data_IF_277442403376
#
_entry.id   IF_277442403376
#
_cell.length_a   1.000
_cell.length_b   1.000
_cell.length_c   1.000
_cell.angle_alpha   90.00
_cell.angle_beta   90.00
_cell.angle_gamma   90.00
#
_symmetry.space_group_name_H-M   'P 1'
#
loop_
_entity.id
_entity.type
_entity.pdbx_description
1 polymer ?
#
# COMPACT_ATOMS: atom_id res chain seq x y z
N UNK A 1 -33.70 22.83 10.95
CA UNK A 1 -31.88 22.90 11.13
C UNK A 1 -31.55 22.28 9.66
N UNK A 2 -30.89 22.94 8.91
CA UNK A 2 -30.08 22.50 8.41
C UNK A 2 -28.56 22.07 9.06
N UNK A 3 -27.90 21.28 9.44
CA UNK A 3 -26.54 21.36 9.57
C UNK A 3 -25.59 20.61 8.71
N UNK A 4 -24.41 21.86 8.20
CA UNK A 4 -23.07 21.82 7.41
C UNK A 4 -21.77 21.58 7.50
N UNK A 5 -21.45 20.24 7.14
CA UNK A 5 -19.67 19.90 7.76
C UNK A 5 -18.81 20.34 6.59
N UNK A 6 -18.03 21.83 6.54
CA UNK A 6 -17.40 21.91 6.06
C UNK A 6 -15.59 21.68 6.22
N UNK A 7 -15.14 20.86 5.19
CA UNK A 7 -13.83 20.34 4.96
C UNK A 7 -12.34 21.67 4.87
N UNK A 8 -11.89 21.23 5.08
CA UNK A 8 -10.38 22.51 5.34
C UNK A 8 -10.48 23.31 4.24
N UNK A 9 -10.26 22.31 3.04
CA UNK A 9 -10.42 23.43 1.24
C UNK A 9 -12.10 24.20 0.99
N UNK A 10 -12.88 24.00 2.36
CA UNK A 10 -13.95 25.07 1.72
C UNK A 10 -15.04 24.16 1.11
N UNK A 11 -14.84 22.79 0.82
CA UNK A 11 -15.73 21.60 0.37
C UNK A 11 -16.75 21.46 1.35
N UNK A 12 -18.07 21.71 0.61
CA UNK A 12 -19.32 21.75 1.87
C UNK A 12 -20.26 19.95 2.20
N UNK A 13 -20.21 19.59 3.01
CA UNK A 13 -20.76 18.08 2.98
C UNK A 13 -22.50 18.40 4.12
N UNK A 14 -23.36 17.51 3.73
CA UNK A 14 -24.27 17.23 4.46
C UNK A 14 -24.26 16.25 5.86
N UNK A 15 -23.22 15.55 5.06
CA UNK A 15 -22.48 14.16 5.79
C UNK A 15 -21.18 14.12 6.98
N UNK A 16 -21.40 14.59 8.42
CA UNK A 16 -20.35 14.33 8.62
C UNK A 16 -19.51 13.48 8.49
N UNK A 17 -20.02 12.33 8.12
CA UNK A 17 -18.86 11.14 8.06
C UNK A 17 -18.20 11.20 6.47
N UNK A 18 -18.76 11.84 5.46
CA UNK A 18 -18.43 12.20 4.14
C UNK A 18 -17.69 13.15 4.47
N UNK A 19 -17.34 14.15 5.00
CA UNK A 19 -16.73 15.23 5.36
C UNK A 19 -15.31 14.55 5.74
N UNK A 20 -15.18 14.03 6.84
CA UNK A 20 -14.12 13.25 7.42
C UNK A 20 -13.04 12.17 6.48
N UNK A 21 -14.09 11.69 5.80
CA UNK A 21 -13.23 10.94 4.93
C UNK A 21 -12.70 11.59 3.69
N UNK A 22 -13.34 12.76 3.21
CA UNK A 22 -12.58 13.07 2.09
C UNK A 22 -11.28 14.33 2.71
N UNK A 23 -11.30 14.25 4.19
CA UNK A 23 -10.04 15.33 4.78
C UNK A 23 -9.18 14.09 4.89
N UNK A 24 -9.59 13.11 5.42
CA UNK A 24 -8.41 11.89 5.49
C UNK A 24 -8.30 11.46 4.14
N UNK A 25 -8.55 11.57 2.83
CA UNK A 25 -8.23 10.96 1.74
C UNK A 25 -7.25 12.57 1.27
N UNK A 26 -8.12 13.85 1.22
CA UNK A 26 -6.52 14.95 0.88
C UNK A 26 -5.37 15.00 1.66
N UNK A 27 -5.68 14.11 3.10
CA UNK A 27 -4.27 14.38 3.66
C UNK A 27 -3.12 12.99 3.74
N UNK A 28 -3.73 12.54 3.18
CA UNK A 28 -3.08 10.89 2.54
C UNK A 28 -2.39 10.56 1.27
N UNK A 29 -3.17 11.16 0.32
CA UNK A 29 -3.13 11.65 -0.96
C UNK A 29 -1.57 12.41 -0.77
N UNK A 30 -1.19 13.42 -0.09
CA UNK A 30 0.08 14.20 -0.25
C UNK A 30 1.30 13.35 0.16
N UNK A 31 0.69 12.41 1.10
CA UNK A 31 1.89 11.76 1.56
C UNK A 31 2.48 10.46 0.77
N UNK A 32 2.23 9.96 -0.20
CA UNK A 32 3.03 9.32 -1.49
C UNK A 32 3.02 10.02 -2.57
N UNK A 33 4.25 11.08 -2.41
CA UNK A 33 4.56 11.80 -3.46
C UNK A 33 5.36 10.95 -4.33
N UNK A 34 6.02 9.88 -4.09
CA UNK A 34 6.95 9.15 -4.99
C UNK A 34 6.73 7.53 -5.35
N UNK A 35 5.63 7.18 -4.02
CA UNK A 35 5.19 5.49 -4.18
C UNK A 35 4.14 5.53 -5.65
N UNK A 36 4.26 4.36 -6.24
CA UNK A 36 3.62 4.19 -7.35
C UNK A 36 2.43 2.85 -7.37
N UNK A 37 1.38 2.96 -7.20
CA UNK A 37 0.49 1.93 -6.82
C UNK A 37 -0.41 1.66 -8.48
N UNK A 38 -0.54 0.21 -8.53
CA UNK A 38 -0.76 -0.39 -9.97
C UNK A 38 -1.91 -1.49 -9.76
N UNK A 39 -3.03 -1.60 -9.99
CA UNK A 39 -3.99 -2.37 -10.33
C UNK A 39 -3.78 -4.08 -10.84
N UNK A 40 -4.15 -5.15 -10.88
CA UNK A 40 -3.99 -6.24 -10.98
C UNK A 40 -3.36 -6.78 -12.59
N UNK A 41 -3.88 -5.17 -13.40
CA UNK A 41 -3.89 -5.35 -14.86
C UNK A 41 -2.89 -4.51 -15.18
N UNK A 42 -2.03 -3.81 -14.47
CA UNK A 42 -0.76 -3.29 -14.07
C UNK A 42 -0.93 -1.78 -14.53
N UNK A 43 -2.64 -1.20 -14.43
CA UNK A 43 -2.85 0.35 -14.71
C UNK A 43 -2.40 0.81 -13.47
N UNK A 44 -2.18 2.17 -13.65
CA UNK A 44 -1.87 3.14 -12.78
C UNK A 44 -2.76 3.17 -11.75
N UNK A 45 -2.63 3.43 -9.76
CA UNK A 45 -3.93 3.81 -9.51
C UNK A 45 -3.50 5.02 -8.71
N UNK A 46 -4.72 5.81 -8.38
CA UNK A 46 -4.40 7.04 -7.65
C UNK A 46 -4.48 6.28 -5.83
N UNK A 47 -4.08 6.81 -4.79
CA UNK A 47 -4.46 6.80 -3.75
C UNK A 47 -5.51 7.38 -3.41
N UNK A 48 -6.47 6.40 -2.76
CA UNK A 48 -7.58 6.86 -2.48
C UNK A 48 -7.31 6.12 -0.84
N UNK A 49 -8.19 6.69 0.02
CA UNK A 49 -7.99 6.26 1.70
C UNK A 49 -8.63 5.67 2.08
N UNK A 50 -9.47 4.34 1.42
CA UNK A 50 -10.54 3.89 1.71
C UNK A 50 -10.26 2.31 1.29
N UNK A 51 -10.32 1.38 2.22
CA UNK A 51 -10.84 -0.13 1.95
C UNK A 51 -10.35 -0.85 0.57
N UNK A 52 -11.52 -0.04 -0.50
CA UNK A 52 -11.58 -0.12 -1.48
C UNK A 52 -10.24 -0.71 -2.31
N UNK A 53 -9.56 1.25 -2.25
CA UNK A 53 -8.33 1.13 -2.59
C UNK A 53 -7.35 -0.19 -2.57
N UNK A 54 -7.34 -0.78 -0.53
CA UNK A 54 -6.24 -2.17 -0.85
C UNK A 54 -6.92 -3.67 -1.60
N UNK A 55 -8.06 -3.27 -2.12
CA UNK A 55 -8.78 -4.70 -2.82
C UNK A 55 -8.33 -4.37 -3.72
N UNK A 56 -8.01 -3.44 -4.80
CA UNK A 56 -7.90 -3.23 -5.77
C UNK A 56 -6.29 -3.00 -6.05
N UNK A 57 -5.12 -2.97 -5.29
CA UNK A 57 -4.39 -2.55 -5.45
C UNK A 57 -3.39 -4.53 -5.55
N UNK A 58 -2.48 -4.38 -6.67
CA UNK A 58 -1.56 -5.41 -6.54
C UNK A 58 -0.09 -5.43 -6.93
N UNK A 59 0.17 -3.91 -7.37
CA UNK A 59 1.50 -3.60 -7.23
C UNK A 59 1.97 -2.62 -6.87
N UNK A 60 3.11 -1.89 -5.98
CA UNK A 60 3.83 -0.66 -5.75
C UNK A 60 4.87 -0.57 -5.81
N UNK A 61 5.54 0.21 -5.53
CA UNK A 61 7.32 0.74 -5.96
C UNK A 61 6.89 2.08 -5.00
N UNK A 62 7.51 1.71 -3.60
CA UNK A 62 7.87 2.06 -2.59
C UNK A 62 9.09 2.57 -2.35
N UNK A 63 9.61 4.29 -2.57
CA UNK A 63 10.90 4.66 -3.24
C UNK A 63 11.69 5.32 -1.73
N UNK A 64 10.75 5.56 -0.52
CA UNK A 64 11.24 5.89 0.47
C UNK A 64 10.65 4.80 1.90
N UNK A 65 11.34 5.31 3.28
CA UNK A 65 11.19 4.64 4.23
C UNK A 65 10.05 5.20 4.96
N UNK A 66 10.14 6.62 4.98
CA UNK A 66 8.68 7.14 5.89
C UNK A 66 6.93 6.84 4.85
N UNK A 67 7.26 6.51 3.14
CA UNK A 67 5.98 6.53 2.80
C UNK A 67 6.10 4.87 2.96
N UNK A 68 6.70 3.91 2.97
CA UNK A 68 6.25 2.86 3.48
C UNK A 68 6.16 2.45 5.20
N UNK A 69 6.25 3.18 5.48
CA UNK A 69 5.96 3.05 7.17
C UNK A 69 4.30 3.63 7.13
N UNK A 70 4.22 4.60 6.44
CA UNK A 70 2.95 5.27 6.57
C UNK A 70 1.63 3.86 5.53
N UNK A 71 2.47 3.71 4.75
CA UNK A 71 1.68 2.31 3.96
C UNK A 71 0.96 0.97 4.87
N UNK A 72 2.49 0.83 5.31
CA UNK A 72 2.15 -0.19 6.06
C UNK A 72 0.91 0.07 7.60
N UNK A 73 1.53 1.42 7.60
CA UNK A 73 0.15 1.81 8.90
C UNK A 73 -1.13 1.47 8.01
N UNK A 74 -1.22 2.15 7.41
CA UNK A 74 -2.97 2.20 6.23
C UNK A 74 -3.71 0.64 6.10
N UNK A 75 -2.68 -0.37 5.69
CA UNK A 75 -3.31 -1.91 5.62
C UNK A 75 -3.40 -2.47 6.85
N UNK A 76 -2.46 -2.05 7.86
CA UNK A 76 -2.96 -2.65 9.22
C UNK A 76 -4.15 -1.87 9.81
N UNK A 77 -4.48 -0.30 9.51
CA UNK A 77 -6.05 0.27 9.99
C UNK A 77 -6.94 -0.12 8.82
N UNK A 78 -7.05 -0.76 7.54
CA UNK A 78 -7.75 -1.17 6.71
C UNK A 78 -8.56 -2.65 7.34
N UNK A 79 -7.09 -3.54 8.04
CA UNK A 79 -7.65 -4.65 8.05
C UNK A 79 -7.07 -5.94 7.21
N UNK A 80 -5.82 -5.03 6.70
CA UNK A 80 -5.37 -6.05 5.52
C UNK A 80 -4.05 -6.29 5.35
N UNK A 81 -3.39 -7.27 4.99
CA UNK A 81 -2.31 -7.70 5.52
C UNK A 81 -1.23 -7.18 4.70
N UNK A 82 -0.32 -6.49 5.37
CA UNK A 82 0.90 -5.86 5.30
C UNK A 82 1.93 -6.73 4.38
N UNK A 83 2.87 -6.35 3.69
CA UNK A 83 4.00 -6.67 3.14
C UNK A 83 5.18 -6.93 4.04
N UNK A 84 5.17 -6.04 5.17
CA UNK A 84 6.01 -5.84 6.29
C UNK A 84 5.33 -6.37 8.14
N UNK A 85 4.47 -7.36 7.62
CA UNK A 85 3.77 -8.21 8.95
C UNK A 85 4.43 -8.76 9.31
N UNK A 86 4.80 -8.44 10.88
CA UNK A 86 5.55 -9.72 11.94
C UNK A 86 5.38 -10.89 11.75
N UNK A 87 6.38 -11.74 11.38
CA UNK A 87 6.16 -13.37 11.98
C UNK A 87 5.74 -13.64 13.47
N UNK A 88 6.14 -12.83 14.18
CA UNK A 88 6.09 -13.13 15.79
C UNK A 88 5.30 -11.67 16.34
N UNK A 89 5.04 -11.93 17.12
CA UNK A 89 4.86 -11.30 18.08
C UNK A 89 6.15 -10.12 18.95
N UNK A 90 7.08 -10.92 18.66
CA UNK A 90 7.95 -10.55 19.71
C UNK A 90 9.62 -9.98 18.89
N UNK A 91 8.99 -9.95 17.40
CA UNK A 91 9.84 -9.17 16.33
C UNK A 91 9.88 -7.87 15.98
N UNK A 92 10.78 -7.19 15.76
CA UNK A 92 10.59 -5.90 14.86
C UNK A 92 10.10 -5.81 14.11
N UNK A 93 8.98 -5.34 13.14
CA UNK A 93 8.93 -4.81 11.89
C UNK A 93 10.18 -4.32 11.18
N UNK A 94 10.43 -5.51 10.36
CA UNK A 94 11.33 -4.64 9.05
C UNK A 94 10.35 -3.73 8.08
N UNK A 95 10.76 -2.27 8.02
CA UNK A 95 9.72 -2.43 6.79
C UNK A 95 11.27 -1.85 6.06
N UNK A 96 11.21 -2.31 4.21
CA UNK A 96 12.09 -2.46 3.46
C UNK A 96 11.39 -1.63 1.81
N UNK A 97 12.01 -0.89 1.25
CA UNK A 97 11.43 0.21 0.17
C UNK A 97 11.99 -1.03 -1.04
N UNK A 98 11.35 -0.85 -2.00
CA UNK A 98 11.53 -1.96 -3.23
C UNK A 98 9.92 -1.79 -3.92
N UNK A 99 10.26 -2.75 -4.83
CA UNK A 99 9.04 -3.19 -6.10
C UNK A 99 7.98 -4.92 -5.37
N UNK A 100 6.80 -4.48 -4.86
CA UNK A 100 5.97 -5.50 -4.05
C UNK A 100 5.35 -5.94 -5.13
N UNK A 101 4.57 -7.01 -5.16
CA UNK A 101 3.31 -7.87 -5.96
C UNK A 101 2.52 -8.27 -5.07
N UNK A 102 1.08 -8.41 -5.36
CA UNK A 102 0.49 -9.12 -4.60
C UNK A 102 0.75 -11.16 -5.22
N UNK A 103 0.96 -11.91 -4.19
CA UNK A 103 1.05 -13.22 -5.12
C UNK A 103 -0.17 -14.16 -4.92
N UNK A 104 -1.03 -14.00 -5.68
CA UNK A 104 -2.39 -14.62 -5.64
C UNK A 104 -2.27 -16.20 -5.52
N UNK A 105 -1.33 -16.94 -5.78
CA UNK A 105 -0.90 -18.50 -5.55
C UNK A 105 -1.15 -18.28 -4.01
N UNK A 106 0.01 -17.87 -3.92
CA UNK A 106 0.72 -18.08 -2.30
C UNK A 106 -0.22 -16.84 -1.10
N UNK A 107 -1.36 -16.16 -1.88
CA UNK A 107 -2.44 -15.23 -1.22
C UNK A 107 -1.06 -14.05 0.36
N UNK A 108 -0.28 -13.57 -0.62
CA UNK A 108 1.02 -13.07 0.03
C UNK A 108 1.61 -11.80 -0.22
N UNK A 109 2.13 -10.26 -0.20
CA UNK A 109 2.82 -9.58 -0.95
C UNK A 109 3.61 -10.15 -0.63
N UNK A 110 4.57 -10.02 -1.81
CA UNK A 110 5.91 -10.47 -2.32
C UNK A 110 7.01 -9.14 -2.52
N UNK A 111 8.18 -8.98 -2.48
CA UNK A 111 9.48 -8.50 -2.82
C UNK A 111 9.63 -8.96 -4.19
N UNK A 112 9.72 -7.96 -5.18
CA UNK A 112 10.10 -8.61 -6.61
C UNK A 112 11.91 -8.83 -6.52
N UNK A 113 12.58 -8.61 -5.46
CA UNK A 113 14.18 -8.72 -5.58
C UNK A 113 13.75 -10.18 -5.03
N UNK A 114 13.03 -10.38 -4.01
CA UNK A 114 13.02 -12.04 -3.68
C UNK A 114 13.12 -13.07 -4.80
N UNK A 115 12.48 -12.37 -5.64
CA UNK A 115 11.86 -13.45 -6.65
C UNK A 115 12.89 -13.80 -7.25
N UNK A 116 13.37 -12.54 -7.69
CA UNK A 116 14.96 -12.53 -8.77
C UNK A 116 16.07 -13.30 -8.42
N UNK A 117 16.47 -12.76 -6.96
CA UNK A 117 16.86 -13.88 -6.26
C UNK A 117 16.74 -15.33 -6.30
N UNK A 118 15.86 -15.42 -6.46
CA UNK A 118 15.43 -17.26 -6.39
C UNK A 118 15.63 -17.39 -7.90
N UNK A 119 15.20 -16.42 -8.79
CA UNK A 119 15.66 -16.86 -9.91
C UNK A 119 17.02 -17.20 -10.26
N UNK A 120 17.73 -16.14 -10.34
CA UNK A 120 19.25 -16.39 -10.05
C UNK A 120 20.04 -17.83 -9.41
N UNK A 121 19.58 -17.88 -8.53
CA UNK A 121 20.12 -19.48 -7.86
C UNK A 121 19.37 -20.37 -9.04
N UNK A 122 18.65 -20.43 -9.35
CA UNK A 122 17.90 -21.10 -10.12
C UNK A 122 18.63 -21.35 -11.43
N UNK A 123 19.09 -20.65 -11.94
CA UNK A 123 19.88 -20.47 -13.12
C UNK A 123 20.93 -20.87 -13.08
N UNK A 124 22.36 -20.07 -11.84
CA UNK A 124 23.37 -21.13 -11.62
C UNK A 124 23.53 -22.44 -11.25
N UNK A 125 22.32 -23.32 -10.77
CA UNK A 125 22.43 -24.60 -11.16
C UNK A 125 22.28 -25.23 -12.42
N UNK A 126 21.82 -24.51 -13.14
CA UNK A 126 21.84 -24.79 -14.39
C UNK A 126 23.46 -24.43 -15.16
N UNK A 127 23.54 -23.59 -14.96
CA UNK A 127 24.70 -22.92 -15.70
C UNK A 127 26.62 -23.34 -15.05
N UNK A 128 26.15 -23.88 -13.48
CA UNK A 128 27.08 -24.36 -12.96
C UNK A 128 27.47 -26.04 -13.42
N UNK A 129 26.93 -26.23 -14.28
CA UNK A 129 27.34 -27.81 -15.18
C UNK A 129 28.31 -28.15 -15.97
#
# INVERSE_FOLDING_TARGET
MRVIYIADDGTQFEDEYACKEYEYVGKMKDKFPTTRFFNSHGKPMEFVGTCEFCEGLYYFDVRTRDEAELLHQFFIDCGFDSPWKRQRWDEEVTISIGYYFYDTNEDKWRNIEELYAAYQEVLNVFEGE
#
